data_IF_606129742634
#
_entry.id   IF_606129742634
#
_cell.length_a   1.000
_cell.length_b   1.000
_cell.length_c   1.000
_cell.angle_alpha   90.00
_cell.angle_beta   90.00
_cell.angle_gamma   90.00
#
_symmetry.space_group_name_H-M   'P 1'
#
loop_
_entity.id
_entity.type
_entity.pdbx_description
1 polymer ?
#
# COMPACT_ATOMS: atom_id res chain seq x y z
N UNK A 1 46.85 -18.85 -17.12
CA UNK A 1 46.36 -19.78 -16.85
C UNK A 1 44.80 -19.27 -16.75
N UNK A 2 43.77 -20.23 -18.09
CA UNK A 2 42.71 -19.75 -18.84
C UNK A 2 41.46 -20.23 -17.67
N UNK A 3 40.90 -19.64 -17.19
CA UNK A 3 40.26 -19.86 -16.03
C UNK A 3 39.03 -20.56 -16.26
N UNK A 4 38.46 -20.99 -17.64
CA UNK A 4 36.96 -21.33 -18.05
C UNK A 4 37.21 -22.61 -18.99
N UNK A 5 38.13 -22.68 -19.43
CA UNK A 5 38.38 -24.11 -20.75
C UNK A 5 37.28 -23.83 -22.01
N UNK A 6 36.50 -22.96 -22.35
CA UNK A 6 35.41 -22.55 -23.60
C UNK A 6 36.71 -22.57 -24.51
N UNK A 7 36.09 -23.70 -25.50
CA UNK A 7 36.83 -23.72 -26.70
C UNK A 7 36.39 -23.13 -27.94
N UNK A 8 35.50 -21.99 -27.68
CA UNK A 8 34.95 -21.70 -29.25
C UNK A 8 33.99 -20.37 -28.64
N UNK A 9 34.43 -18.72 -28.88
CA UNK A 9 33.88 -17.66 -28.79
C UNK A 9 32.52 -16.79 -28.79
N UNK A 10 31.76 -18.40 -29.25
CA UNK A 10 30.07 -18.02 -29.09
C UNK A 10 29.58 -18.95 -27.93
N UNK A 11 30.33 -19.85 -27.28
CA UNK A 11 29.51 -20.51 -26.00
C UNK A 11 29.78 -19.04 -24.87
N UNK A 12 31.25 -18.73 -25.29
CA UNK A 12 31.26 -17.38 -23.93
C UNK A 12 30.02 -16.01 -24.55
N UNK A 13 30.28 -15.76 -25.70
CA UNK A 13 28.88 -14.67 -25.66
C UNK A 13 27.47 -15.36 -25.63
N UNK A 14 27.41 -16.49 -26.13
CA UNK A 14 25.78 -16.91 -25.26
C UNK A 14 25.70 -16.69 -23.94
N UNK A 15 26.29 -17.34 -23.30
CA UNK A 15 26.52 -17.19 -21.96
C UNK A 15 26.39 -15.95 -21.21
N UNK A 16 27.53 -14.89 -21.26
CA UNK A 16 26.93 -13.35 -21.72
C UNK A 16 25.88 -12.98 -21.80
N UNK A 17 25.14 -13.19 -22.89
CA UNK A 17 23.81 -12.95 -23.35
C UNK A 17 22.61 -13.28 -22.35
N UNK A 18 22.70 -14.91 -21.81
CA UNK A 18 21.66 -15.64 -21.18
C UNK A 18 21.87 -15.17 -19.75
N UNK A 19 22.70 -14.87 -19.13
CA UNK A 19 23.38 -14.20 -17.85
C UNK A 19 22.42 -12.99 -17.57
N UNK A 20 23.13 -11.87 -19.06
CA UNK A 20 22.49 -10.69 -19.05
C UNK A 20 20.63 -10.64 -19.13
N UNK A 21 20.39 -11.41 -19.61
CA UNK A 21 18.77 -11.48 -19.69
C UNK A 21 18.43 -12.16 -18.76
N UNK A 22 18.80 -12.72 -18.23
CA UNK A 22 18.38 -12.99 -16.53
C UNK A 22 18.42 -12.06 -15.88
N UNK A 23 19.43 -10.99 -15.70
CA UNK A 23 19.71 -10.06 -14.81
C UNK A 23 18.62 -9.02 -15.08
N UNK A 24 18.15 -8.56 -16.51
CA UNK A 24 17.24 -7.89 -16.76
C UNK A 24 15.71 -8.50 -16.11
N UNK A 25 15.58 -9.70 -16.61
CA UNK A 25 13.98 -10.47 -16.17
C UNK A 25 13.92 -10.06 -14.53
N UNK A 26 14.61 -10.54 -14.15
CA UNK A 26 15.09 -10.21 -12.94
C UNK A 26 15.04 -8.81 -11.70
N UNK A 27 15.66 -8.18 -13.01
CA UNK A 27 15.61 -6.29 -12.20
C UNK A 27 13.87 -5.88 -12.82
N UNK A 28 13.25 -6.47 -13.72
CA UNK A 28 12.11 -5.65 -14.01
C UNK A 28 11.00 -6.59 -13.49
N UNK A 29 11.59 -7.53 -12.60
CA UNK A 29 10.32 -8.48 -12.06
C UNK A 29 10.30 -7.90 -9.95
N UNK A 30 11.76 -7.56 -10.17
CA UNK A 30 12.00 -6.43 -8.70
C UNK A 30 11.35 -5.42 -8.48
N UNK A 31 10.85 -4.82 -9.59
CA UNK A 31 10.62 -3.28 -9.28
C UNK A 31 9.07 -3.17 -9.52
N UNK A 32 8.65 -4.59 -10.26
CA UNK A 32 7.03 -4.44 -10.34
C UNK A 32 6.64 -5.15 -8.99
N UNK A 33 7.62 -5.92 -8.31
CA UNK A 33 7.15 -6.51 -6.93
C UNK A 33 6.78 -5.58 -5.47
N UNK A 34 5.80 -5.93 -5.07
CA UNK A 34 5.10 -4.54 -4.06
C UNK A 34 6.29 -5.15 -2.67
N UNK A 35 6.24 -3.98 -2.09
CA UNK A 35 6.85 -4.43 -0.92
C UNK A 35 6.47 -5.76 0.04
N UNK A 36 4.92 -5.57 -0.06
CA UNK A 36 4.17 -6.36 0.57
C UNK A 36 4.56 -7.97 0.41
N UNK A 37 4.87 -7.87 -0.98
CA UNK A 37 5.22 -9.35 -1.64
C UNK A 37 6.61 -9.55 -1.33
N UNK A 38 7.71 -8.88 -0.92
CA UNK A 38 8.80 -8.95 -0.45
C UNK A 38 9.15 -9.10 0.39
N UNK A 39 8.47 -9.13 1.79
CA UNK A 39 8.05 -8.82 3.19
C UNK A 39 7.79 -10.37 2.90
N UNK A 40 6.78 -10.41 2.50
CA UNK A 40 5.91 -12.39 2.11
C UNK A 40 6.88 -13.12 2.12
N UNK A 41 7.70 -12.90 0.93
CA UNK A 41 8.51 -13.98 0.22
C UNK A 41 9.69 -13.87 1.39
N UNK A 42 10.29 -13.24 1.92
CA UNK A 42 11.51 -12.86 2.90
C UNK A 42 11.19 -14.14 4.19
N UNK A 43 9.94 -13.73 4.41
CA UNK A 43 9.73 -14.63 5.85
C UNK A 43 9.13 -16.29 5.55
N UNK A 44 8.72 -15.74 4.28
CA UNK A 44 7.97 -17.38 3.86
C UNK A 44 9.48 -18.81 3.06
N UNK A 45 10.37 -17.77 2.80
CA UNK A 45 11.29 -18.34 2.76
C UNK A 45 12.48 -18.80 4.16
N UNK A 46 12.05 -18.17 4.98
CA UNK A 46 13.07 -17.88 6.04
C UNK A 46 11.81 -19.49 7.06
N UNK A 47 10.86 -19.26 7.00
CA UNK A 47 10.09 -20.60 7.35
C UNK A 47 10.00 -21.70 6.03
N UNK A 48 10.13 -21.65 5.52
CA UNK A 48 10.78 -22.90 4.51
C UNK A 48 12.13 -23.17 4.76
N UNK A 49 13.05 -22.32 5.13
CA UNK A 49 14.31 -22.94 5.34
C UNK A 49 14.34 -24.15 6.54
N UNK A 50 14.07 -23.13 7.87
CA UNK A 50 13.37 -23.68 9.08
C UNK A 50 12.86 -25.44 9.07
N UNK A 51 11.53 -25.17 7.98
CA UNK A 51 11.09 -26.46 7.41
C UNK A 51 12.01 -27.50 7.27
N UNK A 52 12.34 -27.00 6.47
CA UNK A 52 13.56 -27.86 5.85
C UNK A 52 14.81 -28.62 6.42
N UNK A 53 15.13 -27.39 7.65
CA UNK A 53 15.80 -27.99 8.66
C UNK A 53 15.69 -29.13 9.75
N UNK A 54 14.31 -29.10 10.23
CA UNK A 54 13.62 -29.84 11.14
C UNK A 54 13.25 -31.05 10.21
N UNK A 55 12.34 -31.18 8.87
CA UNK A 55 12.65 -32.60 8.23
C UNK A 55 14.12 -33.26 7.75
N UNK A 56 15.40 -32.58 7.75
CA UNK A 56 16.12 -33.15 7.62
C UNK A 56 16.84 -33.60 9.41
N UNK A 57 16.45 -32.81 10.12
CA UNK A 57 16.60 -33.87 11.34
C UNK A 57 16.16 -34.98 11.63
N UNK A 58 14.49 -34.89 11.63
CA UNK A 58 13.80 -35.91 10.78
C UNK A 58 14.17 -37.16 10.08
N UNK A 59 14.98 -37.10 9.53
CA UNK A 59 15.68 -37.71 7.96
C UNK A 59 16.74 -38.22 8.75
N UNK A 60 17.58 -37.78 9.45
CA UNK A 60 18.69 -38.26 9.94
C UNK A 60 18.71 -38.88 11.20
N UNK A 61 17.56 -38.69 12.29
CA UNK A 61 16.87 -39.50 12.97
C UNK A 61 16.28 -41.50 12.74
N UNK A 62 15.95 -40.97 11.30
CA UNK A 62 15.24 -42.57 10.32
C UNK A 62 16.34 -42.74 9.53
N UNK A 63 17.75 -42.59 9.77
CA UNK A 63 18.84 -43.15 8.55
C UNK A 63 19.29 -44.45 8.90
N UNK A 64 19.10 -44.97 10.32
CA UNK A 64 19.53 -46.55 9.99
C UNK A 64 19.29 -47.33 9.02
N UNK A 65 18.63 -47.02 7.41
CA UNK A 65 18.00 -47.61 6.75
C UNK A 65 18.72 -46.77 5.55
N UNK A 66 19.12 -45.78 5.42
CA UNK A 66 19.68 -45.59 3.95
C UNK A 66 20.88 -45.28 3.75
N UNK A 67 22.05 -45.54 2.78
CA UNK A 67 23.37 -44.84 2.26
C UNK A 67 23.33 -43.88 2.51
N UNK A 68 24.58 -43.08 3.44
CA UNK A 68 25.03 -41.68 3.26
C UNK A 68 24.65 -40.83 1.82
N UNK A 69 25.07 -41.60 1.03
CA UNK A 69 25.20 -40.67 -0.43
C UNK A 69 23.86 -40.36 -0.76
N UNK A 70 22.78 -41.24 -0.81
CA UNK A 70 21.47 -40.55 -1.34
C UNK A 70 20.25 -39.70 -0.21
N UNK A 71 21.16 -40.20 1.36
CA UNK A 71 20.20 -39.45 1.92
C UNK A 71 21.06 -37.35 1.82
N UNK A 72 22.33 -37.21 1.40
CA UNK A 72 22.54 -35.87 1.32
C UNK A 72 22.04 -35.19 0.18
N UNK A 73 22.07 -36.32 -1.36
CA UNK A 73 21.39 -35.50 -2.06
C UNK A 73 19.76 -35.12 -1.59
N UNK A 74 18.78 -36.59 -0.95
CA UNK A 74 17.44 -35.76 -0.84
C UNK A 74 17.10 -34.81 0.04
N UNK A 75 18.89 -34.54 1.30
CA UNK A 75 18.46 -33.55 1.76
C UNK A 75 18.81 -31.92 0.97
N UNK A 76 19.44 -31.94 0.33
CA UNK A 76 19.64 -30.96 -0.45
C UNK A 76 18.57 -30.50 -1.25
N UNK A 77 17.95 -31.82 -2.30
CA UNK A 77 16.94 -31.53 -2.99
C UNK A 77 15.42 -30.83 -1.71
N UNK A 78 15.44 -31.44 -0.50
CA UNK A 78 14.55 -31.15 0.23
C UNK A 78 14.71 -29.45 0.72
N UNK A 79 15.68 -28.77 1.16
CA UNK A 79 16.19 -27.60 1.41
C UNK A 79 15.68 -26.96 -0.03
N UNK A 80 15.81 -27.21 -0.88
CA UNK A 80 15.99 -26.23 -2.33
C UNK A 80 13.83 -26.56 -2.22
N UNK A 81 13.87 -27.22 -2.71
CA UNK A 81 12.15 -27.47 -2.51
C UNK A 81 11.30 -26.82 -1.53
N UNK A 82 11.57 -26.79 -0.29
CA UNK A 82 10.93 -26.14 1.16
C UNK A 82 11.72 -24.58 0.90
N UNK A 83 12.39 -24.23 0.32
CA UNK A 83 12.80 -22.70 0.58
C UNK A 83 12.00 -22.38 -0.49
N UNK A 84 12.05 -23.17 -1.78
CA UNK A 84 11.34 -22.58 -3.17
C UNK A 84 9.49 -22.63 -2.82
N UNK A 85 9.23 -23.28 -2.25
CA UNK A 85 7.89 -23.15 -1.87
C UNK A 85 7.38 -22.04 -0.62
N UNK A 86 8.47 -21.96 0.35
CA UNK A 86 8.27 -21.07 1.12
C UNK A 86 8.49 -19.62 0.87
N UNK A 87 9.56 -19.62 -0.19
CA UNK A 87 9.26 -18.61 -1.06
C UNK A 87 8.30 -18.13 -2.20
N UNK A 88 7.54 -19.03 -2.82
CA UNK A 88 6.60 -18.41 -3.35
C UNK A 88 5.11 -18.39 -2.77
N UNK A 89 4.97 -19.26 -1.66
CA UNK A 89 3.39 -19.05 -0.73
C UNK A 89 4.06 -18.02 0.00
N UNK A 90 5.17 -17.36 0.90
CA UNK A 90 5.12 -16.24 1.39
C UNK A 90 4.82 -15.18 0.46
N UNK A 91 5.59 -14.87 -0.90
CA UNK A 91 5.59 -13.68 -2.16
C UNK A 91 4.04 -13.94 -2.17
N UNK A 92 3.21 -15.20 -2.79
CA UNK A 92 1.48 -14.59 -2.94
C UNK A 92 0.64 -14.29 -1.82
N UNK A 93 0.95 -15.07 -0.39
CA UNK A 93 0.47 -14.47 0.58
C UNK A 93 1.06 -13.24 1.24
N UNK A 94 1.78 -12.89 0.69
CA UNK A 94 2.65 -11.81 1.27
C UNK A 94 1.90 -9.84 1.15
N UNK A 95 0.81 -10.42 0.11
CA UNK A 95 0.23 -9.10 -0.44
C UNK A 95 -1.29 -8.94 0.43
N UNK A 96 -1.72 -10.38 1.21
CA UNK A 96 -2.28 -10.64 2.22
C UNK A 96 -2.23 -9.63 3.71
N UNK A 97 -0.88 -9.47 3.69
CA UNK A 97 -0.28 -8.63 4.81
C UNK A 97 -0.48 -7.26 5.04
N UNK A 98 -1.76 -6.99 5.68
CA UNK A 98 -2.05 -5.78 5.78
C UNK A 98 -0.58 -4.81 6.79
N UNK A 99 -0.26 -4.16 6.37
CA UNK A 99 1.36 -3.35 6.04
C UNK A 99 0.71 -2.59 7.50
N UNK A 100 -0.71 -1.95 7.33
CA UNK A 100 -1.57 -0.71 7.85
C UNK A 100 -1.85 -1.53 9.10
N UNK A 101 -1.95 -2.56 9.35
CA UNK A 101 -2.45 -3.18 11.16
C UNK A 101 -0.77 -3.47 11.63
N UNK A 102 -0.21 -4.17 10.93
CA UNK A 102 1.35 -4.44 11.60
C UNK A 102 1.99 -3.47 11.60
N UNK A 103 2.21 -2.22 10.94
CA UNK A 103 2.57 -1.10 11.10
C UNK A 103 2.32 0.15 12.58
N UNK A 104 1.09 -0.65 13.13
CA UNK A 104 0.56 -0.14 14.22
C UNK A 104 1.22 -0.61 15.74
N UNK A 105 2.37 -1.93 14.92
CA UNK A 105 3.18 -2.48 15.89
C UNK A 105 4.65 -1.99 16.35
N UNK A 106 5.08 -2.00 14.67
CA UNK A 106 6.44 -1.68 13.75
C UNK A 106 6.93 0.07 14.13
N UNK A 107 5.97 1.11 14.57
CA UNK A 107 6.39 2.28 14.48
C UNK A 107 6.25 3.03 12.92
N UNK A 108 6.07 2.03 11.95
CA UNK A 108 4.99 3.00 11.39
C UNK A 108 4.20 4.40 11.33
N UNK A 109 5.24 5.55 11.40
CA UNK A 109 4.45 6.70 11.14
C UNK A 109 3.31 6.90 10.84
N UNK A 110 2.41 6.93 11.90
CA UNK A 110 0.45 7.19 11.10
C UNK A 110 1.13 8.45 10.02
N UNK A 111 0.87 7.54 8.92
CA UNK A 111 0.75 8.75 8.02
C UNK A 111 -0.56 9.32 8.48
N UNK A 112 -1.02 10.23 9.24
CA UNK A 112 -2.12 11.20 9.75
C UNK A 112 -3.40 10.25 8.62
N UNK A 113 -4.30 9.43 8.86
CA UNK A 113 -5.39 9.63 7.93
C UNK A 113 -5.67 10.79 8.11
N UNK A 114 -5.65 11.50 6.98
CA UNK A 114 -5.79 12.43 6.54
C UNK A 114 -7.27 12.50 6.57
N UNK A 115 -7.66 13.02 8.08
CA UNK A 115 -9.17 13.27 8.41
C UNK A 115 -10.10 13.95 7.43
N UNK A 116 -10.44 13.54 6.29
CA UNK A 116 -11.78 14.09 5.29
C UNK A 116 -12.50 14.36 6.44
N UNK A 117 -13.07 15.78 6.24
CA UNK A 117 -13.92 15.89 6.68
C UNK A 117 -15.17 16.55 5.91
N UNK A 118 -16.31 16.05 5.72
CA UNK A 118 -16.87 16.16 4.46
C UNK A 118 -18.32 17.06 5.07
N UNK A 119 -18.40 18.57 4.77
CA UNK A 119 -19.39 19.45 4.55
C UNK A 119 -20.43 19.34 4.12
N UNK A 120 -21.69 19.34 5.06
CA UNK A 120 -23.14 19.57 4.14
C UNK A 120 -23.09 21.13 4.16
N UNK A 121 -24.26 21.51 3.17
CA UNK A 121 -25.25 22.70 2.94
C UNK A 121 -25.30 23.32 4.62
N UNK A 122 -26.30 22.58 5.16
CA UNK A 122 -27.01 22.76 6.98
C UNK A 122 -26.03 22.91 7.64
N UNK A 123 -24.81 22.60 7.77
CA UNK A 123 -23.30 23.16 8.57
C UNK A 123 -22.55 24.02 8.37
N UNK A 124 -22.78 24.66 6.88
CA UNK A 124 -22.40 26.05 6.99
C UNK A 124 -23.60 26.78 6.60
N UNK A 125 -24.80 26.83 6.84
CA UNK A 125 -25.68 27.75 6.84
C UNK A 125 -25.66 28.36 8.36
N UNK A 126 -25.75 27.36 9.34
CA UNK A 126 -25.31 27.58 10.79
C UNK A 126 -24.53 28.09 11.11
N UNK A 127 -23.74 28.47 10.53
CA UNK A 127 -21.81 29.79 10.77
C UNK A 127 -21.34 29.29 11.87
N UNK A 128 -21.65 28.59 12.55
CA UNK A 128 -20.44 28.00 13.77
C UNK A 128 -19.42 27.26 13.56
N UNK A 129 -19.77 26.59 12.40
CA UNK A 129 -18.23 25.90 12.48
C UNK A 129 -16.93 26.41 11.58
N UNK A 130 -17.32 28.10 11.24
CA UNK A 130 -16.11 28.79 10.97
C UNK A 130 -15.27 29.36 12.38
N UNK A 131 -16.12 29.53 13.82
CA UNK A 131 -15.46 29.92 14.79
C UNK A 131 -14.69 28.03 15.00
N UNK A 132 -15.58 26.99 15.14
CA UNK A 132 -14.77 25.90 15.58
C UNK A 132 -13.25 26.01 14.74
N UNK A 133 -13.29 26.04 13.63
CA UNK A 133 -12.33 26.15 12.43
C UNK A 133 -11.17 27.25 13.37
N UNK A 134 -11.68 28.38 13.64
CA UNK A 134 -10.70 29.20 14.13
C UNK A 134 -9.84 28.54 15.17
N UNK A 135 -10.49 28.18 16.31
CA UNK A 135 -10.04 27.51 17.09
C UNK A 135 -8.89 26.44 16.88
N UNK A 136 -8.94 25.84 15.73
CA UNK A 136 -7.90 24.56 15.14
C UNK A 136 -8.58 23.16 15.96
N UNK A 137 -9.93 23.29 16.26
CA UNK A 137 -10.31 22.11 17.03
C UNK A 137 -10.23 21.02 15.92
N UNK A 138 -10.80 21.62 14.35
CA UNK A 138 -11.19 21.05 13.47
C UNK A 138 -9.46 20.71 12.53
N UNK A 139 -8.77 19.24 12.85
CA UNK A 139 -7.58 19.10 12.00
C UNK A 139 -8.02 18.48 10.73
N UNK A 140 -7.54 18.19 9.56
CA UNK A 140 -7.53 17.57 8.51
C UNK A 140 -7.74 18.47 6.90
N UNK A 141 -8.24 17.21 6.29
CA UNK A 141 -8.56 18.13 5.14
C UNK A 141 -10.05 18.44 4.81
N UNK A 142 -10.44 19.50 5.02
CA UNK A 142 -11.86 20.02 4.55
C UNK A 142 -12.33 19.97 3.16
N UNK A 143 -12.87 18.74 2.65
CA UNK A 143 -13.69 18.56 1.36
C UNK A 143 -15.11 19.49 1.17
N UNK A 144 -15.36 20.01 0.44
CA UNK A 144 -16.66 21.07 0.22
C UNK A 144 -16.75 20.53 -1.79
N UNK A 145 -17.79 19.57 -1.25
CA UNK A 145 -18.46 19.05 -2.64
C UNK A 145 -19.19 20.21 -3.27
N UNK A 146 -19.22 20.21 -4.94
CA UNK A 146 -19.77 21.61 -5.40
C UNK A 146 -20.91 21.89 -5.82
N UNK A 147 -21.74 20.79 -5.82
CA UNK A 147 -23.06 20.82 -5.61
C UNK A 147 -23.87 21.65 -4.37
N UNK A 148 -23.30 21.67 -2.96
CA UNK A 148 -22.98 22.67 -1.98
C UNK A 148 -23.09 23.94 -2.35
N UNK A 149 -21.90 24.69 -3.32
CA UNK A 149 -22.11 25.78 -3.35
C UNK A 149 -23.05 26.53 -4.12
N UNK A 150 -23.58 25.32 -5.36
CA UNK A 150 -25.13 25.57 -5.68
C UNK A 150 -26.39 25.60 -4.99
N UNK A 151 -25.95 24.97 -4.41
CA UNK A 151 -27.55 25.01 -3.63
C UNK A 151 -27.51 26.24 -2.49
N UNK A 152 -26.58 26.50 -1.89
CA UNK A 152 -26.21 28.13 -1.53
C UNK A 152 -26.65 28.94 -2.29
N UNK A 153 -26.02 29.40 -3.66
CA UNK A 153 -26.23 29.96 -4.49
C UNK A 153 -27.48 30.12 -4.52
N UNK A 154 -28.41 29.20 -4.81
CA UNK A 154 -29.78 28.78 -5.15
C UNK A 154 -30.89 29.25 -4.26
N UNK A 155 -30.17 29.20 -2.95
CA UNK A 155 -31.24 29.55 -2.11
C UNK A 155 -30.66 31.37 -1.57
N UNK A 156 -29.50 31.97 -1.78
CA UNK A 156 -29.18 33.56 -1.89
C UNK A 156 -29.97 34.00 -2.93
N UNK A 157 -30.08 33.34 -4.10
CA UNK A 157 -31.11 33.80 -5.36
C UNK A 157 -32.84 33.96 -5.28
N UNK A 158 -33.09 33.70 -4.20
CA UNK A 158 -34.61 33.23 -3.62
C UNK A 158 -35.19 34.41 -2.97
N UNK A 159 -36.13 34.79 -3.93
CA UNK A 159 -37.66 36.02 -3.70
C UNK A 159 -37.75 36.25 -2.38
N UNK A 160 -37.65 34.94 -1.70
CA UNK A 160 -38.12 35.33 0.07
C UNK A 160 -36.87 35.51 0.62
N UNK A 161 -36.86 37.03 1.66
CA UNK A 161 -35.91 37.56 1.79
C UNK A 161 -35.10 37.05 2.96
N UNK A 162 -36.07 36.36 3.78
CA UNK A 162 -35.79 35.00 4.94
C UNK A 162 -34.46 34.18 4.15
N UNK A 163 -34.74 33.35 3.59
CA UNK A 163 -33.76 32.34 2.53
C UNK A 163 -32.81 32.94 1.98
N UNK A 164 -33.04 34.26 1.45
CA UNK A 164 -32.04 35.00 0.53
C UNK A 164 -30.45 35.46 1.71
N UNK A 165 -30.97 36.00 2.79
CA UNK A 165 -30.01 36.49 3.80
C UNK A 165 -29.87 35.29 4.45
N UNK A 166 -30.18 33.82 4.70
CA UNK A 166 -29.70 32.82 4.94
C UNK A 166 -28.56 32.72 3.63
N UNK A 167 -28.88 32.16 2.78
CA UNK A 167 -27.97 31.85 1.52
C UNK A 167 -26.62 32.26 1.45
N UNK A 168 -26.98 34.01 1.33
CA UNK A 168 -25.56 35.23 1.39
C UNK A 168 -25.06 34.54 2.88
N UNK A 169 -25.24 34.35 3.97
CA UNK A 169 -24.51 34.02 5.03
C UNK A 169 -23.44 33.05 4.79
N UNK A 170 -24.15 31.91 4.52
CA UNK A 170 -23.83 30.71 3.99
C UNK A 170 -22.60 30.76 3.12
N UNK A 171 -22.56 31.50 2.21
CA UNK A 171 -21.58 32.18 1.25
C UNK A 171 -20.62 32.69 1.77
N UNK A 172 -20.69 33.88 3.20
CA UNK A 172 -19.78 34.77 3.41
C UNK A 172 -19.37 33.80 4.77
N UNK A 173 -19.54 33.06 5.17
CA UNK A 173 -19.07 31.59 6.44
C UNK A 173 -18.12 30.67 5.53
N UNK A 174 -18.37 30.40 3.98
CA UNK A 174 -17.29 29.73 3.01
C UNK A 174 -16.54 30.21 2.60
N UNK A 175 -16.29 31.37 2.61
CA UNK A 175 -15.21 31.97 1.97
C UNK A 175 -14.44 32.45 2.36
N UNK A 176 -15.23 32.53 4.53
CA UNK A 176 -14.08 33.39 5.62
C UNK A 176 -13.73 31.99 5.81
N UNK A 177 -14.05 30.37 6.04
CA UNK A 177 -13.29 28.96 5.92
C UNK A 177 -12.34 29.01 4.82
N UNK A 178 -12.86 29.15 3.41
CA UNK A 178 -11.81 29.25 2.48
C UNK A 178 -10.10 30.09 2.64
N UNK A 179 -10.51 31.26 3.70
CA UNK A 179 -9.35 32.47 3.60
C UNK A 179 -8.56 31.57 4.97
N UNK A 180 -8.58 31.00 5.74
CA UNK A 180 -8.25 30.65 6.79
C UNK A 180 -6.54 29.27 6.80
N UNK A 181 -5.74 30.28 7.14
CA UNK A 181 -4.19 29.64 6.42
C UNK A 181 -4.34 28.03 7.40
N UNK A 182 -5.27 27.96 8.48
CA UNK A 182 -4.65 27.12 9.09
C UNK A 182 -5.76 25.57 8.72
N UNK A 183 -6.78 25.56 7.82
CA UNK A 183 -7.02 24.42 7.32
C UNK A 183 -6.71 24.40 5.59
N UNK A 184 -6.88 22.94 5.12
CA UNK A 184 -6.48 23.06 4.07
C UNK A 184 -7.71 22.71 3.52
N UNK A 185 -8.81 23.32 2.33
CA UNK A 185 -10.27 23.17 1.95
C UNK A 185 -9.52 23.15 0.51
N UNK A 186 -10.40 21.76 0.12
CA UNK A 186 -10.83 21.33 -1.47
C UNK A 186 -12.00 21.48 -1.78
N UNK A 187 -12.29 21.80 -2.93
CA UNK A 187 -13.72 21.64 -3.60
C UNK A 187 -13.20 20.65 -4.93
N UNK A 188 -14.58 19.34 -4.88
CA UNK A 188 -14.51 18.03 -5.66
C UNK A 188 -15.46 18.87 -6.20
N UNK A 189 -15.65 18.34 -7.58
CA UNK A 189 -16.66 18.07 -8.29
C UNK A 189 -17.11 17.07 -8.87
N UNK A 190 -17.32 15.59 -7.88
CA UNK A 190 -17.72 14.58 -8.01
C UNK A 190 -18.84 14.60 -7.84
N UNK A 191 -20.01 14.30 -8.59
CA UNK A 191 -21.05 13.30 -8.40
C UNK A 191 -21.13 11.98 -7.77
N UNK A 192 -21.41 11.54 -6.40
CA UNK A 192 -21.23 10.26 -5.90
C UNK A 192 -21.78 9.32 -6.89
N UNK A 193 -21.11 8.59 -8.10
CA UNK A 193 -21.69 7.68 -8.85
C UNK A 193 -22.43 6.45 -7.99
N UNK A 194 -21.86 6.49 -6.89
CA UNK A 194 -21.77 5.00 -6.05
C UNK A 194 -22.38 4.73 -4.93
N UNK A 195 -23.36 5.60 -4.43
CA UNK A 195 -23.96 5.46 -2.96
C UNK A 195 -25.92 5.40 -3.78
N UNK A 196 -26.00 4.50 -4.02
CA UNK A 196 -27.74 4.29 -4.04
C UNK A 196 -27.86 3.34 -2.71
#
# INVERSE_FOLDING_TARGET
>A
MKPFGLRQWWEAAGAGFLLGAAILLFEVRLRRASLKRLIGAAVGSLLGIIGALLMCLVLDRASNTFQFQTLSFLQVGLLLFMTYVGLVVGANKGDMLNLSALGGLFGAEKTPKKSCKIFDTSVIIDGRIADICETSFLDGLLVIPQFVLRELQLVADSADSLKRNRGRRGLDVLQRIQKMANINVQIVEDDFPHIR
#
